data_IF_338770438727
#
_entry.id   IF_338770438727
#
_cell.length_a   1.000
_cell.length_b   1.000
_cell.length_c   1.000
_cell.angle_alpha   90.00
_cell.angle_beta   90.00
_cell.angle_gamma   90.00
#
_symmetry.space_group_name_H-M   'P 1'
#
loop_
_entity.id
_entity.type
_entity.pdbx_description
1 polymer ?
#
# COMPACT_ATOMS: atom_id res chain seq x y z
N UNK A 1 10.87 3.79 -10.68
CA UNK A 1 10.21 3.38 -9.60
C UNK A 1 8.57 4.57 -8.73
N UNK A 2 8.72 5.54 -8.67
CA UNK A 2 8.21 6.31 -8.32
C UNK A 2 6.28 6.78 -9.61
N UNK A 3 7.18 6.51 -10.32
CA UNK A 3 6.36 7.11 -11.59
C UNK A 3 5.39 5.72 -11.69
N UNK A 4 6.02 4.28 -11.87
CA UNK A 4 4.92 3.33 -12.06
C UNK A 4 4.01 3.49 -10.89
N UNK A 5 4.35 3.55 -9.54
CA UNK A 5 3.21 4.13 -8.65
C UNK A 5 2.03 4.99 -8.85
N UNK A 6 2.62 6.00 -9.06
CA UNK A 6 2.16 7.00 -9.76
C UNK A 6 0.59 7.01 -10.70
N UNK A 7 1.64 6.27 -11.68
CA UNK A 7 0.27 5.80 -12.63
C UNK A 7 -0.37 4.69 -12.48
N UNK A 8 -0.22 3.79 -11.93
CA UNK A 8 -1.34 2.90 -11.26
C UNK A 8 -2.14 3.73 -9.56
N UNK A 9 -1.66 4.54 -8.90
CA UNK A 9 -2.41 5.21 -8.06
C UNK A 9 -3.67 5.77 -8.90
N UNK A 10 -3.09 6.77 -9.90
CA UNK A 10 -4.30 7.45 -10.57
C UNK A 10 -5.42 6.57 -11.29
N UNK A 11 -4.63 5.65 -11.68
CA UNK A 11 -5.52 4.77 -13.04
C UNK A 11 -6.76 4.44 -11.62
N UNK A 12 -6.11 3.34 -10.60
CA UNK A 12 -6.81 2.84 -9.20
C UNK A 12 -8.04 2.93 -9.24
N UNK A 13 -7.55 4.78 -8.52
CA UNK A 13 -8.30 6.35 -7.96
C UNK A 13 -9.44 6.80 -8.65
N UNK A 14 -8.99 6.87 -10.08
CA UNK A 14 -10.13 7.19 -11.18
C UNK A 14 -10.91 6.12 -11.69
N UNK A 15 -10.55 5.24 -11.97
CA UNK A 15 -11.07 3.77 -12.29
C UNK A 15 -11.61 2.38 -11.74
N UNK A 16 -11.39 2.87 -10.72
CA UNK A 16 -11.59 1.97 -9.79
C UNK A 16 -13.23 1.38 -8.68
N UNK A 17 -12.92 0.31 -8.53
CA UNK A 17 -14.13 0.05 -8.18
C UNK A 17 -15.16 0.34 -6.77
N UNK A 18 -14.34 1.17 -5.87
CA UNK A 18 -14.53 2.46 -4.69
C UNK A 18 -14.85 3.66 -5.55
N UNK A 19 -14.55 4.48 -6.58
CA UNK A 19 -14.84 5.48 -7.28
C UNK A 19 -16.15 5.13 -7.79
N UNK A 20 -16.05 4.18 -8.78
CA UNK A 20 -17.18 3.68 -9.16
C UNK A 20 -18.80 3.24 -8.50
N UNK A 21 -18.20 3.45 -7.08
CA UNK A 21 -19.39 3.51 -6.51
C UNK A 21 -19.93 4.42 -5.21
N UNK A 22 -19.03 5.51 -5.45
CA UNK A 22 -19.12 6.74 -4.83
C UNK A 22 -19.49 7.72 -5.67
N UNK A 23 -19.42 7.98 -7.16
CA UNK A 23 -19.77 8.46 -8.05
C UNK A 23 -19.33 9.46 -8.69
N UNK A 24 -19.67 10.68 -9.16
CA UNK A 24 -19.03 12.15 -9.56
C UNK A 24 -18.55 12.54 -8.25
N UNK A 25 -17.26 12.89 -8.31
CA UNK A 25 -16.46 13.90 -7.15
C UNK A 25 -17.03 15.29 -7.02
N UNK A 26 -17.66 15.88 -5.73
CA UNK A 26 -17.75 17.28 -5.41
C UNK A 26 -16.93 18.39 -5.02
N UNK A 27 -15.58 17.66 -5.04
CA UNK A 27 -14.58 18.41 -4.44
C UNK A 27 -13.64 17.77 -3.89
N UNK A 28 -12.16 18.82 -3.58
CA UNK A 28 -11.08 18.06 -3.01
C UNK A 28 -11.38 17.12 -1.69
N UNK A 29 -12.49 17.54 -1.23
CA UNK A 29 -12.30 16.53 0.42
C UNK A 29 -12.35 14.84 -0.47
N UNK A 30 -13.07 15.05 -1.42
CA UNK A 30 -13.42 13.26 -2.06
C UNK A 30 -12.59 12.86 -2.10
N UNK A 31 -11.44 13.63 -2.70
CA UNK A 31 -10.27 13.46 -3.45
C UNK A 31 -9.44 12.57 -2.33
N UNK A 32 -9.43 13.66 -1.06
CA UNK A 32 -8.53 13.46 0.36
C UNK A 32 -9.00 12.04 0.74
N UNK A 33 -10.17 12.10 0.76
CA UNK A 33 -11.04 10.31 1.30
C UNK A 33 -10.76 9.41 0.48
N UNK A 34 -10.40 9.60 -0.38
CA UNK A 34 -10.47 8.50 -1.51
C UNK A 34 -8.86 8.59 -1.39
N UNK A 35 -7.86 9.15 -1.78
CA UNK A 35 -6.25 8.68 -1.57
C UNK A 35 -6.41 7.86 -0.27
N UNK A 36 -6.97 8.84 1.14
CA UNK A 36 -6.59 7.77 2.21
C UNK A 36 -7.08 6.70 2.35
N UNK A 37 -8.23 6.27 1.89
CA UNK A 37 -8.35 5.12 1.68
C UNK A 37 -7.94 4.12 0.65
N UNK A 38 -7.31 4.75 -0.48
CA UNK A 38 -6.65 3.72 -1.31
C UNK A 38 -5.51 3.44 -0.37
N UNK A 39 -4.76 4.05 -0.04
CA UNK A 39 -3.64 3.82 0.80
C UNK A 39 -3.56 2.80 1.49
N UNK A 40 -4.64 2.79 2.33
CA UNK A 40 -5.03 1.99 3.47
C UNK A 40 -5.27 0.67 2.79
N UNK A 41 -5.83 0.25 1.48
CA UNK A 41 -6.30 -0.54 1.22
C UNK A 41 -4.55 -1.02 0.44
N UNK A 42 -3.64 -0.11 -0.21
CA UNK A 42 -2.65 -0.47 -1.04
C UNK A 42 -1.58 -1.21 0.06
N UNK A 43 -1.77 -0.88 1.31
CA UNK A 43 -0.60 -1.10 2.48
C UNK A 43 -1.30 -2.17 3.27
N UNK A 44 -2.31 -2.37 3.36
CA UNK A 44 -3.27 -3.36 4.42
C UNK A 44 -3.86 -4.35 3.98
N UNK A 45 -3.83 -4.82 2.62
CA UNK A 45 -5.15 -5.71 2.02
C UNK A 45 -4.60 -5.79 0.63
N UNK A 46 -3.92 -4.94 0.21
CA UNK A 46 -3.57 -5.56 -1.22
C UNK A 46 -2.53 -6.27 -1.39
N UNK A 47 -3.14 -7.75 -2.31
CA UNK A 47 -2.09 -8.79 -2.18
C UNK A 47 -0.82 -8.32 -3.50
N UNK A 48 -0.04 -8.57 -3.16
CA UNK A 48 1.04 -8.73 -4.16
C UNK A 48 1.85 -9.50 -4.45
N UNK A 49 1.59 -10.25 -6.18
CA UNK A 49 2.11 -11.54 -6.48
C UNK A 49 3.57 -11.57 -6.17
N UNK A 50 4.77 -10.32 -6.29
CA UNK A 50 5.92 -10.21 -6.78
C UNK A 50 6.60 -10.45 -4.88
N UNK A 51 5.42 -10.15 -3.61
CA UNK A 51 6.06 -9.84 -2.17
C UNK A 51 5.71 -11.36 -1.87
N UNK A 52 4.44 -12.23 -2.42
CA UNK A 52 4.36 -13.58 -2.77
C UNK A 52 2.91 -13.39 -1.86
N UNK A 53 2.26 -12.78 -2.84
CA UNK A 53 0.61 -12.74 -1.71
C UNK A 53 0.61 -12.27 -0.57
N UNK A 54 1.32 -11.23 -0.23
CA UNK A 54 1.27 -10.77 1.55
C UNK A 54 1.14 -8.90 1.08
N UNK A 55 0.29 -8.57 1.98
CA UNK A 55 0.04 -7.11 1.97
C UNK A 55 1.18 -6.50 2.24
N UNK A 56 2.01 -4.99 1.35
CA UNK A 56 3.28 -4.46 2.30
C UNK A 56 3.78 -4.14 3.43
N UNK A 57 2.29 -4.22 4.05
CA UNK A 57 2.88 -3.78 5.77
C UNK A 57 3.51 -5.07 6.48
N UNK A 58 2.76 -6.34 5.75
CA UNK A 58 2.89 -7.53 6.60
C UNK A 58 4.54 -7.83 5.66
N UNK A 59 4.59 -7.56 4.33
CA UNK A 59 6.22 -7.67 4.13
C UNK A 59 7.51 -6.38 4.84
N UNK A 60 7.07 -5.31 5.63
CA UNK A 60 8.15 -4.79 5.59
C UNK A 60 8.35 -5.26 7.39
N UNK A 61 6.89 -5.70 7.81
CA UNK A 61 6.88 -6.05 9.41
C UNK A 61 7.80 -7.31 9.68
N UNK A 62 7.93 -8.04 7.88
CA UNK A 62 8.65 -9.13 8.80
C UNK A 62 10.10 -9.20 7.87
N UNK A 63 10.39 -7.87 7.39
CA UNK A 63 12.00 -7.54 6.86
C UNK A 63 12.49 -6.89 8.20
N UNK A 64 11.43 -6.09 8.51
CA UNK A 64 12.26 -5.66 10.26
C UNK A 64 12.73 -6.40 11.34
N UNK A 65 11.62 -6.84 11.42
CA UNK A 65 11.80 -8.62 12.45
C UNK A 65 13.17 -9.20 12.04
N UNK A 66 13.39 -9.39 10.59
CA UNK A 66 14.81 -10.41 10.19
C UNK A 66 15.40 -9.32 10.48
N UNK A 67 15.71 -7.74 10.51
CA UNK A 67 16.62 -6.90 10.65
C UNK A 67 17.41 -7.24 12.23
N UNK A 68 16.10 -7.25 13.04
CA UNK A 68 16.19 -7.02 14.60
C UNK A 68 17.24 -8.02 14.91
N UNK A 69 16.43 -9.66 14.12
CA UNK A 69 17.05 -10.77 14.48
C UNK A 69 18.36 -10.89 14.26
N UNK A 70 19.29 -10.45 12.94
CA UNK A 70 20.27 -10.36 12.61
C UNK A 70 21.47 -9.37 13.40
N UNK A 71 20.70 -8.37 14.07
CA UNK A 71 21.13 -7.71 14.83
C UNK A 71 21.92 -8.34 16.07
N UNK A 72 20.78 -8.84 16.68
CA UNK A 72 20.70 -9.94 18.32
C UNK A 72 22.34 -10.84 17.87
N UNK A 73 21.76 -11.53 16.38
CA UNK A 73 22.61 -12.33 16.39
C UNK A 73 23.98 -12.28 16.41
N UNK A 74 24.65 -10.99 15.83
CA UNK A 74 25.84 -10.57 15.83
C UNK A 74 26.35 -9.84 17.38
N UNK A 75 25.00 -9.62 17.91
CA UNK A 75 25.52 -9.36 19.29
C UNK A 75 26.05 -10.52 20.27
N UNK A 76 25.56 -12.03 20.06
CA UNK A 76 25.46 -12.79 20.86
C UNK A 76 26.69 -13.09 20.43
N UNK A 77 27.50 -12.62 19.12
CA UNK A 77 29.20 -13.96 18.68
C UNK A 77 30.18 -13.12 19.14
#
# INVERSE_FOLDING_TARGET
MAEALNSLYKAELVRGPRQRRKGMWHGIDDLEIATAEWVDWYNQRRLHGELGHVPPAEYEAAYWASLDQAADDKNAA
#
